data_IF_470401813799
#
_entry.id   IF_470401813799
#
_cell.length_a   1.000
_cell.length_b   1.000
_cell.length_c   1.000
_cell.angle_alpha   90.00
_cell.angle_beta   90.00
_cell.angle_gamma   90.00
#
_symmetry.space_group_name_H-M   'P 1'
#
loop_
_entity.id
_entity.type
_entity.pdbx_description
1 polymer ?
#
# COMPACT_ATOMS: atom_id res chain seq x y z
N UNK A 1 -8.11 -10.86 -9.74
CA UNK A 1 -7.94 -9.26 -8.78
C UNK A 1 -8.96 -9.26 -8.12
N UNK A 2 -8.74 -9.53 -6.75
CA UNK A 2 -9.34 -8.78 -5.41
C UNK A 2 -8.54 -7.73 -5.27
N UNK A 3 -9.01 -6.72 -4.27
CA UNK A 3 -8.50 -5.40 -3.80
C UNK A 3 -8.62 -5.21 -2.30
N UNK A 4 -7.59 -5.34 -1.51
CA UNK A 4 -7.62 -4.95 -0.20
C UNK A 4 -7.25 -3.66 0.04
N UNK A 5 -7.85 -3.11 0.68
CA UNK A 5 -7.67 -1.17 1.64
C UNK A 5 -6.91 -1.54 3.27
N UNK A 6 -5.81 -1.11 3.04
CA UNK A 6 -5.42 -0.87 4.71
C UNK A 6 -5.35 0.82 4.97
N UNK A 7 -6.45 1.76 6.07
CA UNK A 7 -6.27 2.27 6.23
C UNK A 7 -6.14 2.91 7.37
N UNK A 8 -5.33 3.92 7.93
CA UNK A 8 -5.38 4.38 9.45
C UNK A 8 -4.68 5.58 9.53
N UNK A 9 -5.50 6.50 10.88
CA UNK A 9 -5.08 8.01 10.73
C UNK A 9 -3.34 8.23 10.47
N UNK A 10 -2.90 9.25 10.12
CA UNK A 10 -1.09 9.47 9.92
C UNK A 10 -0.39 9.25 11.23
N UNK A 11 -1.18 9.28 12.38
CA UNK A 11 -0.79 9.08 13.83
C UNK A 11 -0.33 7.88 13.90
N UNK A 12 -1.23 6.67 13.70
CA UNK A 12 -1.26 5.75 13.54
C UNK A 12 -0.28 5.14 12.57
N UNK A 13 1.39 5.08 12.29
CA UNK A 13 1.72 4.82 11.21
C UNK A 13 2.42 3.96 11.55
N UNK A 14 2.77 3.68 12.79
CA UNK A 14 3.44 1.62 13.32
C UNK A 14 2.25 0.56 13.01
N UNK A 15 1.24 0.91 12.84
CA UNK A 15 0.17 0.41 12.73
C UNK A 15 -0.70 -0.31 11.64
N UNK A 16 -0.59 0.75 10.84
CA UNK A 16 -0.04 1.43 9.06
C UNK A 16 0.93 -0.02 8.38
N UNK A 17 2.30 0.46 8.73
CA UNK A 17 3.36 0.04 8.47
C UNK A 17 3.86 -1.86 8.92
N UNK A 18 2.78 -1.85 10.17
CA UNK A 18 2.71 -3.41 10.22
C UNK A 18 1.65 -4.22 9.33
N UNK A 19 0.36 -3.31 9.32
CA UNK A 19 -0.71 -3.94 8.63
C UNK A 19 -0.42 -4.46 6.98
N UNK A 20 0.62 -3.52 5.94
CA UNK A 20 0.97 -3.90 4.75
C UNK A 20 2.28 -4.33 4.94
N UNK A 21 3.38 -4.94 5.71
CA UNK A 21 3.98 -5.72 5.75
C UNK A 21 3.51 -7.44 5.98
N UNK A 22 2.15 -7.37 6.77
CA UNK A 22 1.85 -8.97 6.68
C UNK A 22 0.99 -9.03 5.31
N UNK A 23 0.41 -8.19 4.69
CA UNK A 23 -0.66 -8.32 3.79
C UNK A 23 0.41 -8.54 2.52
N UNK A 24 1.90 -8.13 2.31
CA UNK A 24 2.75 -8.41 1.66
C UNK A 24 3.32 -9.97 1.73
N UNK A 25 3.46 -10.31 3.06
CA UNK A 25 3.87 -11.64 3.15
C UNK A 25 2.24 -12.60 3.00
N UNK A 26 1.55 -12.26 3.36
CA UNK A 26 0.11 -12.81 2.68
C UNK A 26 0.40 -13.57 0.66
N UNK A 27 1.47 -12.69 0.52
CA UNK A 27 0.92 -12.59 -1.26
C UNK A 27 0.14 -11.44 -1.50
N UNK A 28 0.35 -10.75 -1.19
CA UNK A 28 -0.33 -9.55 -1.85
C UNK A 28 0.82 -8.45 -2.38
N UNK A 29 0.24 -7.56 -2.84
CA UNK A 29 1.21 -6.53 -4.10
C UNK A 29 0.67 -5.51 -3.42
N UNK A 30 1.54 -4.31 -3.27
CA UNK A 30 1.09 -3.25 -2.89
C UNK A 30 1.57 -2.32 -4.57
N UNK A 31 0.29 -1.89 -4.57
CA UNK A 31 -0.19 -1.16 -5.99
C UNK A 31 -0.27 0.08 -5.89
N UNK A 32 -0.27 0.77 -4.73
CA UNK A 32 -0.62 2.48 -4.70
C UNK A 32 -0.44 2.93 -3.14
N UNK A 33 -0.09 4.12 -2.45
CA UNK A 33 -0.19 4.92 -1.26
C UNK A 33 0.15 5.94 -1.71
N UNK A 34 -1.31 6.37 -0.84
CA UNK A 34 -1.50 8.02 -0.64
C UNK A 34 -1.69 8.77 0.54
N UNK A 35 -1.99 9.76 0.88
CA UNK A 35 -2.47 10.10 2.07
C UNK A 35 -4.00 11.61 2.02
N UNK A 36 -4.74 10.85 1.87
CA UNK A 36 -6.29 12.21 1.97
C UNK A 36 -6.38 12.51 2.64
N UNK A 37 -6.84 13.69 2.89
CA UNK A 37 -7.58 14.28 4.04
C UNK A 37 -8.95 13.88 4.03
N UNK A 38 -9.13 13.45 5.36
CA UNK A 38 -10.68 12.80 5.68
C UNK A 38 -11.49 14.13 5.55
N UNK A 39 -12.92 14.71 5.21
CA UNK A 39 -13.93 15.25 6.10
C UNK A 39 -13.54 16.37 7.28
N UNK A 40 -12.68 15.52 8.09
CA UNK A 40 -12.75 16.00 9.77
C UNK A 40 -11.51 16.66 9.04
N UNK A 41 -10.89 16.79 8.10
CA UNK A 41 -9.41 17.51 8.04
C UNK A 41 -8.50 16.42 8.76
N UNK A 42 -8.25 15.62 9.00
CA UNK A 42 -7.25 14.74 9.96
C UNK A 42 -6.95 13.83 8.39
N UNK A 43 -5.11 13.74 8.37
CA UNK A 43 -5.16 13.07 6.77
C UNK A 43 -4.56 11.46 7.68
N UNK A 44 -5.30 10.34 6.70
CA UNK A 44 -4.87 8.98 6.77
C UNK A 44 -4.01 8.65 5.64
N UNK A 45 -3.24 7.75 5.81
CA UNK A 45 -2.67 6.77 5.20
C UNK A 45 -3.19 6.27 4.66
N UNK A 46 -3.06 5.46 3.34
CA UNK A 46 -4.00 4.45 2.46
C UNK A 46 -3.06 3.83 1.94
N UNK A 47 -3.03 2.51 1.76
CA UNK A 47 -2.20 1.64 1.44
C UNK A 47 -3.48 0.72 0.29
N UNK A 48 -3.05 0.82 -1.41
CA UNK A 48 -3.98 -0.74 -2.05
C UNK A 48 -3.34 -1.30 -2.90
N UNK A 49 -3.88 -2.42 -1.96
CA UNK A 49 -3.15 -3.93 -2.47
C UNK A 49 -3.73 -5.00 -3.42
N UNK A 50 -3.35 -5.37 -4.02
CA UNK A 50 -3.84 -6.51 -5.02
C UNK A 50 -2.87 -7.92 -5.18
N UNK A 51 -4.21 -9.10 -5.43
CA UNK A 51 -3.92 -10.10 -4.85
C UNK A 51 -3.11 -10.91 -6.47
N UNK A 52 -3.11 -10.19 -7.65
CA UNK A 52 -3.18 -10.57 -9.28
C UNK A 52 -2.36 -9.72 -9.82
N UNK A 53 -0.98 -9.99 -9.78
CA UNK A 53 0.00 -9.11 -10.46
C UNK A 53 0.68 -10.27 -11.10
N UNK A 54 0.62 -10.24 -12.51
CA UNK A 54 1.38 -11.19 -13.59
C UNK A 54 2.70 -10.30 -12.89
N UNK A 55 3.54 -10.90 -13.06
CA UNK A 55 4.74 -10.14 -12.58
C UNK A 55 5.53 -9.88 -14.01
N UNK A 56 5.07 -7.91 -14.32
CA UNK A 56 5.74 -7.75 -15.46
C UNK A 56 7.44 -7.46 -15.06
N UNK A 57 8.18 -8.22 -15.71
CA UNK A 57 9.27 -8.41 -15.61
C UNK A 57 10.00 -6.49 -15.31
N UNK A 58 10.78 -6.46 -13.42
CA UNK A 58 10.83 -5.17 -13.77
C UNK A 58 12.42 -5.30 -14.58
N UNK A 59 12.56 -5.05 -15.77
CA UNK A 59 13.50 -4.39 -15.98
C UNK A 59 14.39 -3.46 -15.53
N UNK A 60 15.62 -3.41 -14.42
CA UNK A 60 15.71 -2.61 -14.05
C UNK A 60 17.22 -2.01 -15.06
N UNK A 61 16.85 -0.69 -16.04
CA UNK A 61 17.52 0.03 -16.35
C UNK A 61 18.13 0.77 -15.67
N UNK A 62 19.24 0.10 -15.49
CA UNK A 62 20.86 1.14 -15.05
C UNK A 62 21.07 2.14 -16.44
N UNK A 63 20.94 3.39 -15.51
CA UNK A 63 21.96 4.12 -16.93
C UNK A 63 23.17 4.74 -16.39
N UNK A 64 24.17 4.24 -16.82
CA UNK A 64 25.51 4.96 -16.82
C UNK A 64 25.72 6.20 -16.23
#
# INVERSE_FOLDING_TARGET
>A
MRVRVIAWALTEYDDFEADVNQALRDGWYLRDTHTPQTETGLPMLVAILVDDVEPREVRIIEAD
#
